data_IF_022370475801
#
_entry.id   IF_022370475801
#
_cell.length_a   1.000
_cell.length_b   1.000
_cell.length_c   1.000
_cell.angle_alpha   90.00
_cell.angle_beta   90.00
_cell.angle_gamma   90.00
#
_symmetry.space_group_name_H-M   'P 1'
#
loop_
_entity.id
_entity.type
_entity.pdbx_description
1 polymer ?
#
# COMPACT_ATOMS: atom_id res chain seq x y z
N UNK A 1 -15.98 3.30 17.02
CA UNK A 1 -14.94 3.81 16.59
C UNK A 1 -14.28 3.48 15.94
N UNK A 2 -13.27 4.37 14.89
CA UNK A 2 -12.71 4.11 13.73
C UNK A 2 -11.63 2.98 13.71
N UNK A 3 -11.49 2.11 13.13
CA UNK A 3 -9.53 1.09 13.00
C UNK A 3 -8.63 2.27 13.46
N UNK A 4 -7.86 1.67 14.36
CA UNK A 4 -6.31 2.51 14.20
C UNK A 4 -5.52 1.83 13.00
N UNK A 5 -4.21 2.30 13.13
CA UNK A 5 -3.28 2.04 12.29
C UNK A 5 -2.71 0.71 12.65
N UNK A 6 -2.92 0.41 13.87
CA UNK A 6 -1.97 -1.56 13.50
C UNK A 6 -3.98 -2.09 13.45
N UNK A 7 -4.80 -2.00 13.23
CA UNK A 7 -6.04 -2.50 13.03
C UNK A 7 -5.85 -2.68 11.37
N UNK A 8 -5.97 -1.69 11.03
CA UNK A 8 -5.76 -1.39 9.64
C UNK A 8 -4.43 -2.74 8.69
N UNK A 9 -3.30 -2.13 9.20
CA UNK A 9 -2.61 -3.18 8.89
C UNK A 9 -2.57 -4.72 9.32
N UNK A 10 -3.36 -5.36 10.21
CA UNK A 10 -3.64 -6.58 10.96
C UNK A 10 -4.97 -6.93 9.48
N UNK A 11 -5.72 -5.67 9.72
CA UNK A 11 -6.93 -6.18 8.18
C UNK A 11 -6.06 -6.56 6.83
N UNK A 12 -5.06 -5.69 6.33
CA UNK A 12 -4.25 -5.85 5.27
C UNK A 12 -3.47 -7.07 5.45
N UNK A 13 -3.10 -7.82 6.20
CA UNK A 13 -2.06 -8.94 6.52
C UNK A 13 -3.61 -9.75 6.77
N UNK A 14 -4.37 -10.00 7.27
CA UNK A 14 -5.34 -11.12 6.88
C UNK A 14 -5.80 -10.86 5.74
N UNK A 15 -6.49 -9.95 4.85
CA UNK A 15 -7.25 -10.34 3.62
C UNK A 15 -6.17 -10.24 2.81
N UNK A 16 -5.09 -9.76 2.61
CA UNK A 16 -4.02 -9.88 1.39
C UNK A 16 -2.91 -10.79 1.18
N UNK A 17 -2.75 -10.78 2.60
CA UNK A 17 -0.85 -11.68 2.94
C UNK A 17 -1.59 -13.56 2.59
N UNK A 18 -1.13 -14.40 1.67
CA UNK A 18 -0.94 -15.32 1.46
C UNK A 18 0.44 -15.81 1.50
N UNK A 19 0.74 -17.32 1.53
CA UNK A 19 2.05 -18.07 1.70
C UNK A 19 2.37 -18.54 0.18
N UNK A 20 3.47 -17.74 0.08
CA UNK A 20 4.44 -18.09 -1.29
C UNK A 20 4.32 -16.69 -1.64
N UNK A 21 3.81 -15.78 -1.60
CA UNK A 21 3.89 -14.64 -2.03
C UNK A 21 4.83 -13.85 -2.09
N UNK A 22 5.56 -12.72 -3.25
CA UNK A 22 6.13 -11.77 -3.32
C UNK A 22 5.74 -10.22 -3.22
N UNK A 23 6.06 -9.77 -2.10
CA UNK A 23 5.06 -8.65 -1.80
C UNK A 23 5.62 -7.57 -1.17
N UNK A 24 5.57 -6.61 -2.59
CA UNK A 24 5.87 -5.03 -2.06
C UNK A 24 5.60 -3.92 -1.05
N UNK A 25 5.73 -3.50 -0.38
CA UNK A 25 5.10 -2.47 0.78
C UNK A 25 6.15 -1.24 0.38
N UNK A 26 5.10 0.03 0.29
CA UNK A 26 5.42 1.44 0.38
C UNK A 26 5.67 1.59 1.77
N UNK A 27 6.38 2.95 1.65
CA UNK A 27 6.88 3.65 2.55
C UNK A 27 5.24 4.60 3.57
N UNK A 28 5.78 4.23 5.22
CA UNK A 28 4.60 4.68 6.09
C UNK A 28 4.04 3.01 6.40
N UNK A 29 2.43 3.30 6.93
CA UNK A 29 1.91 2.76 7.08
C UNK A 29 1.90 0.96 6.84
N UNK A 30 2.28 1.05 5.47
CA UNK A 30 2.31 -0.41 5.02
C UNK A 30 3.73 -1.05 5.39
N UNK A 31 4.62 -0.53 5.68
CA UNK A 31 6.00 -1.07 6.28
C UNK A 31 5.66 -2.21 7.76
N UNK A 32 4.34 -1.92 8.43
CA UNK A 32 3.89 -2.42 9.42
C UNK A 32 3.29 -3.30 9.71
N UNK A 33 3.13 -3.74 7.82
CA UNK A 33 2.00 -5.10 8.06
C UNK A 33 2.98 -6.68 8.18
N UNK A 34 4.03 -6.62 8.22
CA UNK A 34 5.02 -7.88 8.64
C UNK A 34 4.74 -8.05 9.65
N UNK A 35 4.14 -7.36 10.61
CA UNK A 35 4.21 -7.14 11.87
C UNK A 35 3.05 -8.05 12.81
N UNK A 36 1.98 -8.33 11.72
CA UNK A 36 0.74 -8.86 11.86
C UNK A 36 0.73 -10.43 10.95
N UNK A 37 1.87 -10.82 10.53
CA UNK A 37 1.76 -11.74 9.50
C UNK A 37 1.72 -13.09 10.39
N UNK A 38 0.88 -14.18 10.48
CA UNK A 38 1.35 -15.51 11.27
C UNK A 38 2.66 -16.17 10.95
N UNK A 39 3.67 -16.95 12.31
CA UNK A 39 4.40 -17.17 11.49
C UNK A 39 4.88 -18.01 10.72
N UNK A 40 3.88 -19.33 10.34
CA UNK A 40 3.21 -20.25 9.64
C UNK A 40 3.12 -19.39 8.18
N UNK A 41 3.12 -18.35 7.95
CA UNK A 41 3.01 -17.51 6.52
C UNK A 41 4.03 -17.38 6.17
N UNK A 42 4.81 -17.78 4.77
CA UNK A 42 6.46 -17.48 4.39
C UNK A 42 6.16 -16.34 3.10
N UNK A 43 6.48 -15.39 3.52
CA UNK A 43 6.55 -14.27 2.42
C UNK A 43 7.59 -14.00 1.92
N UNK A 44 7.63 -13.51 0.77
CA UNK A 44 8.66 -12.96 0.35
C UNK A 44 8.75 -11.37 0.12
N UNK A 45 9.48 -10.48 1.30
CA UNK A 45 9.25 -8.69 0.61
C UNK A 45 10.48 -9.06 -0.08
N UNK A 46 10.40 -7.55 -1.09
CA UNK A 46 10.67 -7.22 -1.85
C UNK A 46 11.04 -5.60 -1.62
N UNK A 47 12.42 -5.16 -1.64
CA UNK A 47 12.37 -3.77 -1.61
C UNK A 47 12.82 -3.31 -3.21
N UNK A 48 12.29 -2.06 -3.79
CA UNK A 48 12.78 -1.90 -4.93
C UNK A 48 14.27 -1.43 -5.39
N UNK A 49 14.51 -0.73 -4.04
CA UNK A 49 16.09 -0.72 -4.06
C UNK A 49 17.19 -1.55 -4.71
N UNK A 50 16.80 -2.52 -4.58
CA UNK A 50 17.92 -3.70 -4.77
C UNK A 50 17.65 -5.45 -4.18
N UNK A 51 16.58 -5.57 -3.25
CA UNK A 51 16.42 -6.87 -2.42
C UNK A 51 15.49 -7.07 -2.28
N UNK A 52 15.66 -8.84 -2.59
CA UNK A 52 14.51 -9.94 -1.84
C UNK A 52 14.96 -10.59 -0.91
N UNK A 53 13.84 -10.68 0.03
CA UNK A 53 13.92 -11.47 1.25
C UNK A 53 14.43 -10.65 2.80
N UNK A 54 13.82 -9.36 2.50
CA UNK A 54 13.97 -8.41 3.69
C UNK A 54 13.21 -9.37 4.59
N UNK A 55 14.02 -8.49 5.52
CA UNK A 55 13.79 -9.14 7.16
C UNK A 55 13.26 -8.29 7.92
N UNK A 56 13.01 -8.10 9.22
CA UNK A 56 12.91 -7.72 10.42
C UNK A 56 13.90 -6.49 10.86
N UNK A 57 13.40 -5.09 11.48
CA UNK A 57 14.12 -4.28 11.63
C UNK A 57 15.14 -4.68 12.93
N UNK A 58 16.63 -4.66 12.87
CA UNK A 58 17.46 -4.94 13.55
C UNK A 58 17.16 -4.44 15.04
N UNK A 59 17.71 -5.25 16.14
CA UNK A 59 17.92 -4.56 17.18
C UNK A 59 18.67 -3.18 17.34
N UNK A 60 18.80 -2.30 18.39
CA UNK A 60 19.85 -0.93 18.56
C UNK A 60 21.22 -2.15 18.66
N UNK A 61 21.31 -1.56 18.02
CA UNK A 61 22.99 -1.60 18.09
C UNK A 61 23.38 -2.83 16.87
N UNK A 62 22.78 -3.22 16.37
CA UNK A 62 22.89 -4.49 15.04
C UNK A 62 22.34 -3.90 13.82
N UNK A 63 22.03 -2.30 13.68
CA UNK A 63 22.25 -1.43 12.22
C UNK A 63 23.54 -1.57 11.75
N UNK A 64 23.42 -2.19 10.32
CA UNK A 64 23.76 -1.99 9.24
C UNK A 64 23.16 -0.83 8.32
N UNK A 65 24.26 0.43 8.09
CA UNK A 65 23.79 1.33 7.59
C UNK A 65 23.80 1.34 5.89
N UNK A 66 24.41 -0.06 5.31
CA UNK A 66 24.45 -0.36 3.89
C UNK A 66 23.21 -1.45 3.89
N UNK A 67 22.47 -1.32 4.33
CA UNK A 67 21.15 -2.40 4.52
C UNK A 67 20.13 -1.79 5.29
N UNK A 68 19.40 -1.10 3.89
CA UNK A 68 18.39 -0.21 3.85
C UNK A 68 16.92 -0.50 3.12
N UNK A 69 16.03 -0.47 3.46
CA UNK A 69 14.92 -0.90 2.84
C UNK A 69 14.53 0.89 1.99
N UNK A 70 13.80 0.94 1.05
CA UNK A 70 13.50 1.87 0.05
C UNK A 70 13.18 3.12 0.79
N UNK A 71 12.00 2.87 2.16
CA UNK A 71 11.75 4.18 3.16
C UNK A 71 13.12 4.50 3.86
N UNK A 72 14.39 4.32 3.33
CA UNK A 72 15.68 4.40 3.77
C UNK A 72 15.99 4.02 5.62
N UNK A 73 15.27 3.37 6.00
CA UNK A 73 15.11 2.33 7.27
C UNK A 73 15.92 1.02 7.23
N UNK A 74 16.93 1.14 8.22
CA UNK A 74 17.75 -0.42 8.26
C UNK A 74 17.04 -1.51 8.26
N UNK A 75 17.18 -2.22 8.05
CA UNK A 75 16.66 -3.56 7.37
C UNK A 75 17.47 -4.77 7.86
N UNK A 76 17.14 -6.08 8.20
CA UNK A 76 18.04 -7.27 8.16
C UNK A 76 17.44 -8.11 6.81
N UNK A 77 18.37 -9.07 6.67
CA UNK A 77 18.40 -9.80 5.37
C UNK A 77 18.09 -11.35 6.42
N UNK A 78 16.91 -12.09 5.54
CA UNK A 78 16.47 -13.56 5.42
C UNK A 78 18.01 -13.89 5.11
N UNK A 79 18.18 -15.16 5.30
CA UNK A 79 18.78 -16.11 4.78
C UNK A 79 19.31 -16.43 3.70
N UNK A 80 18.14 -16.43 2.66
CA UNK A 80 17.66 -16.61 1.57
C UNK A 80 17.66 -15.52 0.43
N UNK A 81 18.20 -14.39 1.07
CA UNK A 81 17.97 -12.76 0.46
C UNK A 81 19.25 -12.79 -0.70
N UNK A 82 18.55 -11.73 -1.20
CA UNK A 82 19.00 -11.59 -2.59
C UNK A 82 19.56 -10.38 -3.10
N UNK A 83 20.51 -9.77 -3.67
CA UNK A 83 20.56 -8.38 -3.73
C UNK A 83 21.33 -8.18 -5.25
N UNK A 84 20.55 -7.00 -5.52
CA UNK A 84 20.86 -6.96 -7.32
C UNK A 84 20.90 -5.61 -7.18
N UNK A 85 21.04 -4.77 -8.53
CA UNK A 85 20.57 -3.54 -9.06
C UNK A 85 19.51 -3.03 -9.04
N UNK A 86 19.09 -1.69 -9.43
CA UNK A 86 17.89 -1.53 -9.60
C UNK A 86 16.75 -1.79 -11.12
N UNK A 87 18.28 -1.99 -11.84
CA UNK A 87 17.63 -2.61 -12.95
C UNK A 87 16.58 -3.39 -13.61
N UNK A 88 17.59 -4.69 -12.82
CA UNK A 88 16.91 -5.93 -11.69
C UNK A 88 15.69 -5.73 -11.67
N UNK A 89 15.72 -5.17 -10.35
CA UNK A 89 14.75 -4.97 -9.54
C UNK A 89 13.16 -3.99 -10.27
N UNK A 90 13.51 -3.59 -10.94
CA UNK A 90 12.47 -2.90 -11.79
C UNK A 90 12.17 -3.72 -13.27
N UNK A 91 13.04 -4.82 -13.48
CA UNK A 91 12.74 -5.95 -14.33
C UNK A 91 11.50 -6.76 -13.77
N UNK A 92 11.95 -6.87 -12.59
CA UNK A 92 11.03 -8.31 -11.74
C UNK A 92 10.06 -7.74 -11.75
N UNK A 93 9.35 -6.30 -10.96
CA UNK A 93 8.17 -5.41 -10.81
C UNK A 93 7.48 -5.17 -11.95
N UNK A 94 8.41 -4.96 -13.35
CA UNK A 94 7.67 -4.84 -14.45
C UNK A 94 7.34 -6.24 -15.32
N UNK A 95 8.09 -7.00 -15.11
CA UNK A 95 8.07 -8.60 -15.43
C UNK A 95 6.58 -9.12 -14.84
N UNK A 96 6.11 -8.79 -13.82
CA UNK A 96 4.70 -9.23 -13.02
C UNK A 96 4.99 -9.97 -12.36
N UNK A 97 6.87 -10.28 -11.74
CA UNK A 97 7.32 -11.14 -11.04
C UNK A 97 6.96 -10.73 -9.10
N UNK A 98 6.46 -9.75 -8.55
CA UNK A 98 5.75 -9.34 -7.34
C UNK A 98 4.43 -9.15 -7.94
N UNK A 99 3.91 -10.41 -6.87
CA UNK A 99 2.21 -10.40 -6.65
C UNK A 99 1.28 -9.67 -6.50
N UNK A 100 1.69 -8.41 -5.11
CA UNK A 100 1.08 -7.56 -4.58
C UNK A 100 2.24 -6.50 -3.87
N UNK A 101 1.05 -5.28 -4.36
CA UNK A 101 2.06 -3.97 -3.83
C UNK A 101 1.02 -3.50 -2.89
N UNK A 102 1.06 -2.92 -1.54
CA UNK A 102 0.86 -2.43 -0.76
C UNK A 102 1.16 -1.41 -0.41
N UNK A 103 0.46 0.48 -1.13
CA UNK A 103 1.13 1.80 -0.83
C UNK A 103 -0.04 2.35 -0.14
N UNK A 104 0.70 3.66 0.31
CA UNK A 104 -0.12 4.73 0.73
C UNK A 104 -0.54 5.56 -0.50
N UNK A 105 -1.78 6.31 0.05
CA UNK A 105 -2.38 7.47 -1.22
C UNK A 105 -2.25 8.34 -0.93
N UNK A 106 -2.43 9.64 -1.38
CA UNK A 106 -3.48 11.37 -1.63
C UNK A 106 -4.54 10.73 -1.68
N UNK A 107 -4.69 10.37 -3.19
CA UNK A 107 -6.24 10.24 -3.47
C UNK A 107 -6.61 8.75 -4.05
N UNK A 108 -7.60 8.44 -4.46
CA UNK A 108 -7.87 7.12 -4.69
C UNK A 108 -9.54 7.59 -5.59
N UNK A 109 -9.38 7.51 -6.78
CA UNK A 109 -11.09 7.23 -7.54
C UNK A 109 -11.77 6.12 -7.54
N UNK A 110 -12.74 6.47 -8.13
CA UNK A 110 -13.81 4.99 -8.22
C UNK A 110 -13.43 3.99 -8.92
N UNK A 111 -13.08 4.69 -10.23
CA UNK A 111 -12.23 3.67 -11.10
C UNK A 111 -11.59 3.28 -11.02
N UNK A 112 -10.52 3.23 -9.72
CA UNK A 112 -9.12 2.76 -9.45
C UNK A 112 -7.65 3.46 -10.23
N UNK A 113 -8.41 4.73 -9.94
CA UNK A 113 -6.95 5.75 -10.71
C UNK A 113 -5.95 6.20 -9.57
N UNK A 114 -4.76 6.24 -9.04
CA UNK A 114 -4.42 6.56 -8.22
C UNK A 114 -3.06 7.41 -8.03
N UNK A 115 -3.15 8.34 -7.22
CA UNK A 115 -2.89 9.67 -7.02
C UNK A 115 -1.65 9.51 -5.47
N UNK A 116 -0.19 9.85 -5.83
CA UNK A 116 0.37 9.30 -4.33
C UNK A 116 1.72 9.85 -4.55
N UNK A 117 2.32 10.71 -5.36
CA UNK A 117 3.33 11.49 -5.56
C UNK A 117 3.84 12.87 -5.45
N UNK A 118 2.44 13.80 -5.90
CA UNK A 118 2.94 14.91 -5.70
C UNK A 118 1.36 16.49 -5.63
N UNK A 119 1.64 16.93 -4.85
CA UNK A 119 0.55 17.62 -4.34
C UNK A 119 1.11 19.19 -4.81
N UNK A 120 0.61 19.98 -6.36
CA UNK A 120 0.99 20.57 -6.55
C UNK A 120 0.79 22.05 -5.25
N UNK A 121 2.17 23.05 -5.90
CA UNK A 121 2.50 24.08 -4.90
C UNK A 121 2.80 23.35 -3.12
N UNK A 122 3.24 22.49 -3.32
CA UNK A 122 4.42 21.78 -2.50
C UNK A 122 5.75 21.10 -3.32
N UNK A 123 6.58 21.21 -1.73
CA UNK A 123 7.82 20.69 -2.62
C UNK A 123 7.79 19.06 -3.16
N UNK A 124 7.87 18.23 -4.52
CA UNK A 124 7.71 17.47 -4.88
C UNK A 124 8.95 16.71 -4.97
N UNK A 125 8.99 15.32 -3.86
CA UNK A 125 10.38 14.49 -3.95
C UNK A 125 10.65 13.86 -5.36
N UNK A 126 9.63 13.83 -6.00
CA UNK A 126 9.91 12.95 -7.14
C UNK A 126 9.06 11.34 -6.93
N UNK A 127 8.11 10.93 -8.14
CA UNK A 127 7.15 9.65 -7.66
C UNK A 127 8.19 8.44 -7.31
N UNK A 128 9.56 8.58 -7.62
CA UNK A 128 10.21 6.93 -6.66
C UNK A 128 9.66 6.12 -7.80
N UNK A 129 9.67 4.49 -7.32
CA UNK A 129 9.29 3.43 -7.97
C UNK A 129 7.37 3.33 -7.73
N UNK A 130 6.55 4.16 -7.28
CA UNK A 130 5.59 3.85 -7.29
C UNK A 130 4.73 3.57 -8.83
N UNK A 131 5.02 4.48 -9.56
CA UNK A 131 4.37 4.17 -11.06
C UNK A 131 5.20 2.82 -11.56
N UNK A 132 5.88 2.25 -11.72
CA UNK A 132 6.68 0.87 -11.80
C UNK A 132 6.19 -0.29 -11.26
N UNK A 133 5.51 0.38 -9.69
CA UNK A 133 5.01 -0.88 -8.42
C UNK A 133 3.48 -0.80 -9.22
N UNK A 134 3.28 -0.48 -9.56
CA UNK A 134 1.24 -0.28 -10.14
C UNK A 134 1.16 -0.77 -12.37
N UNK A 135 2.26 -0.78 -12.85
CA UNK A 135 2.26 -0.63 -13.96
C UNK A 135 1.91 -2.40 -14.38
N UNK A 136 2.67 -3.20 -13.49
CA UNK A 136 2.21 -5.02 -13.77
C UNK A 136 2.13 -5.45 -12.48
N UNK A 137 1.77 -5.40 -11.62
CA UNK A 137 1.46 -5.74 -10.32
C UNK A 137 0.34 -6.61 -10.34
N UNK A 138 -0.13 -7.87 -9.81
CA UNK A 138 -1.36 -8.18 -9.94
C UNK A 138 -2.09 -8.44 -9.20
N UNK A 139 -1.51 -7.26 -8.29
CA UNK A 139 -2.60 -7.04 -7.06
C UNK A 139 -1.96 -5.53 -6.58
N UNK A 140 -2.97 -4.91 -6.66
CA UNK A 140 -2.69 -3.03 -5.89
C UNK A 140 -3.15 -2.66 -5.11
N UNK A 141 -2.92 -3.05 -3.73
CA UNK A 141 -3.75 -2.12 -2.65
C UNK A 141 -3.20 -1.19 -2.26
N UNK A 142 -4.29 -0.47 -1.61
CA UNK A 142 -4.26 0.81 -0.96
C UNK A 142 -4.22 0.97 0.36
N UNK A 143 -3.29 1.35 1.70
CA UNK A 143 -3.83 1.52 2.93
C UNK A 143 -3.54 3.04 2.89
N UNK A 144 -4.28 3.60 3.74
CA UNK A 144 -3.89 4.82 4.03
C UNK A 144 -5.38 5.44 4.55
N UNK A 145 -5.27 7.21 5.63
CA UNK A 145 -6.47 7.42 5.70
C UNK A 145 -7.37 7.59 4.95
N UNK A 146 -8.96 7.95 5.54
CA UNK A 146 -9.98 8.36 4.66
C UNK A 146 -10.00 9.61 4.34
N UNK A 147 -9.92 10.34 5.18
CA UNK A 147 -9.71 11.92 4.77
C UNK A 147 -8.44 12.32 5.04
N UNK A 148 -8.16 13.62 4.65
CA UNK A 148 -6.61 14.39 4.66
C UNK A 148 -6.50 15.01 6.02
N UNK A 149 -5.72 15.69 6.23
CA UNK A 149 -5.82 16.30 7.95
C UNK A 149 -6.25 17.17 7.77
N UNK A 150 -7.12 17.93 7.04
CA UNK A 150 -7.90 19.25 6.59
C UNK A 150 -9.32 18.82 6.45
N UNK A 151 -9.56 17.18 6.56
CA UNK A 151 -11.14 17.17 6.62
C UNK A 151 -11.43 16.27 5.32
N UNK A 152 -10.63 16.76 4.01
CA UNK A 152 -11.06 16.46 2.23
C UNK A 152 -10.98 15.17 2.56
N UNK A 153 -11.85 14.67 1.24
CA UNK A 153 -11.68 13.02 0.68
C UNK A 153 -10.91 12.68 0.14
N UNK A 154 -10.65 11.94 0.50
CA UNK A 154 -9.47 10.83 -0.28
C UNK A 154 -9.74 9.61 -1.29
N UNK A 155 -10.91 9.01 -0.66
CA UNK A 155 -11.68 8.61 -1.95
C UNK A 155 -13.17 9.19 -2.47
N UNK A 156 -12.25 9.65 -4.09
CA UNK A 156 -12.99 10.12 -5.06
C UNK A 156 -13.88 9.96 -5.97
N UNK A 157 -14.42 10.53 -6.85
CA UNK A 157 -14.96 10.80 -8.27
C UNK A 157 -13.94 10.48 -8.92
N UNK A 158 -13.11 11.33 -9.17
CA UNK A 158 -11.75 11.92 -10.38
C UNK A 158 -10.72 12.48 -9.44
N UNK A 159 -9.44 11.65 -9.43
CA UNK A 159 -8.52 12.46 -8.78
C UNK A 159 -8.09 13.88 -9.46
N UNK A 160 -7.73 14.55 -8.28
CA UNK A 160 -7.38 16.18 -8.76
C UNK A 160 -5.95 16.10 -8.70
N UNK A 161 -5.31 15.62 -8.06
CA UNK A 161 -3.45 15.14 -8.46
C UNK A 161 -2.75 14.39 -9.37
N UNK A 162 -1.80 14.98 -9.40
CA UNK A 162 -0.85 13.93 -10.81
C UNK A 162 -1.04 12.33 -10.50
N UNK A 163 -1.78 11.84 -11.20
CA UNK A 163 -1.60 10.47 -11.24
C UNK A 163 -0.26 9.90 -11.19
N UNK A 164 -0.49 8.64 -10.42
CA UNK A 164 0.62 7.82 -10.46
C UNK A 164 0.56 6.22 -11.54
N UNK A 165 -1.35 6.11 -11.65
CA UNK A 165 -1.68 5.25 -12.64
C UNK A 165 -3.27 5.04 -12.85
N UNK A 166 -3.51 4.52 -14.01
CA UNK A 166 -4.78 5.03 -13.80
C UNK A 166 -5.57 3.27 -13.87
N UNK A 167 -6.91 3.18 -13.41
CA UNK A 167 -7.71 2.34 -13.16
C UNK A 167 -6.99 0.61 -12.28
N UNK A 168 -5.68 1.27 -11.67
CA UNK A 168 -4.42 0.05 -11.26
C UNK A 168 -4.93 -0.34 -10.01
N UNK A 169 -5.83 0.30 -9.13
CA UNK A 169 -6.09 -0.14 -7.14
C UNK A 169 -7.34 -1.22 -7.50
N UNK A 170 -6.79 -2.14 -6.60
CA UNK A 170 -7.88 -3.44 -6.86
C UNK A 170 -8.98 -3.07 -5.58
N UNK A 171 -7.80 -2.74 -4.42
CA UNK A 171 -8.58 -2.34 -2.75
C UNK A 171 -8.11 -1.21 -2.10
N UNK A 172 -8.87 -0.72 -1.87
CA UNK A 172 -8.73 0.49 -0.99
C UNK A 172 -8.67 -0.48 1.05
N UNK A 173 -8.16 0.35 1.19
CA UNK A 173 -8.11 0.10 3.78
C UNK A 173 -7.87 1.33 3.94
N UNK A 174 -9.12 1.72 4.76
CA UNK A 174 -8.94 3.16 5.30
C UNK A 174 -9.61 2.44 6.95
N UNK A 175 -9.37 3.68 7.87
CA UNK A 175 -10.17 3.76 8.97
C UNK A 175 -11.53 3.45 9.06
N UNK A 176 -12.13 3.99 8.39
CA UNK A 176 -13.66 3.65 8.33
C UNK A 176 -13.97 2.25 7.39
N UNK A 177 -13.07 1.39 7.02
CA UNK A 177 -14.02 0.30 6.04
C UNK A 177 -12.54 0.05 4.81
N UNK A 178 -13.19 -1.01 4.02
CA UNK A 178 -12.44 -1.82 3.20
C UNK A 178 -13.06 -1.70 2.13
N UNK A 179 -12.67 -1.48 0.73
CA UNK A 179 -13.40 -1.20 -0.40
C UNK A 179 -12.72 -1.88 -1.39
N UNK A 180 -13.48 -2.65 -2.30
CA UNK A 180 -12.89 -3.21 -3.61
C UNK A 180 -13.52 -2.33 -4.55
N UNK A 181 -12.59 -1.98 -5.51
CA UNK A 181 -12.82 -1.21 -6.68
C UNK A 181 -13.08 -2.27 -7.78
N UNK A 182 -14.44 -2.26 -8.23
CA UNK A 182 -14.92 -2.95 -9.15
C UNK A 182 -15.73 -2.08 -10.30
N UNK A 183 -15.99 -2.55 -11.45
CA UNK A 183 -17.16 -1.99 -12.57
C UNK A 183 -18.03 -0.23 -12.14
N UNK A 184 -16.56 0.48 -11.60
CA UNK A 184 -16.30 1.95 -11.79
C UNK A 184 -17.23 2.63 -10.51
N UNK A 185 -16.82 1.24 -9.56
CA UNK A 185 -17.66 1.85 -7.78
C UNK A 185 -16.65 1.27 -7.07
N UNK A 186 -17.04 1.94 -5.83
CA UNK A 186 -16.16 1.28 -4.59
C UNK A 186 -17.45 0.44 -3.97
N UNK A 187 -16.76 -0.89 -3.54
CA UNK A 187 -17.76 -1.36 -2.97
C UNK A 187 -17.43 -2.29 -1.51
N UNK A 188 -17.81 -1.18 -0.46
CA UNK A 188 -17.76 -1.56 0.80
C UNK A 188 -17.74 -3.00 1.01
N UNK A 189 -16.53 -3.52 1.63
CA UNK A 189 -16.66 -4.89 1.79
C UNK A 189 -16.98 -5.42 3.51
N UNK A 190 -16.09 -4.14 4.57
CA UNK A 190 -15.67 -3.98 5.35
C UNK A 190 -15.98 -2.84 6.69
N UNK A 191 -16.35 -2.75 7.38
CA UNK A 191 -16.03 -1.78 8.13
C UNK A 191 -15.77 -1.79 9.78
N UNK A 192 -15.72 -1.23 10.34
CA UNK A 192 -16.38 -1.16 12.14
C UNK A 192 -17.40 -0.90 12.70
N UNK A 193 -17.73 -1.41 13.50
CA UNK A 193 -18.79 -1.51 13.99
C UNK A 193 -20.16 -0.58 14.29
N UNK A 194 -19.15 -0.14 14.57
CA UNK A 194 -19.13 1.33 15.07
C UNK A 194 -19.53 2.66 14.44
N UNK A 195 -18.83 2.20 13.27
CA UNK A 195 -18.94 3.35 12.15
C UNK A 195 -19.95 2.99 11.13
N UNK A 196 -21.21 4.07 10.92
CA UNK A 196 -22.34 4.19 9.96
C UNK A 196 -21.56 4.20 8.48
N UNK A 197 -22.88 3.25 7.73
CA UNK A 197 -22.54 3.54 6.16
C UNK A 197 -22.91 5.15 5.64
N UNK A 198 -23.60 5.70 6.33
CA UNK A 198 -24.18 7.10 6.29
C UNK A 198 -22.85 8.09 6.53
N UNK A 199 -22.20 7.18 7.65
CA UNK A 199 -20.40 8.01 7.81
C UNK A 199 -19.59 8.22 6.27
N UNK A 200 -19.44 7.45 6.45
CA UNK A 200 -18.26 6.57 5.23
C UNK A 200 -18.80 7.51 3.54
N UNK A 201 -19.80 7.40 3.32
CA UNK A 201 -20.45 7.85 1.97
C UNK A 201 -20.40 9.36 2.43
N UNK A 202 -20.67 9.98 3.58
CA UNK A 202 -20.82 11.73 4.21
C UNK A 202 -18.83 12.32 3.92
N UNK A 203 -17.84 11.28 4.38
CA UNK A 203 -16.55 11.16 4.37
C UNK A 203 -16.04 11.00 2.76
N UNK A 204 -16.80 10.34 1.74
CA UNK A 204 -16.40 10.09 0.37
C UNK A 204 -16.83 10.99 -0.59
N UNK A 205 -16.08 11.40 -1.55
CA UNK A 205 -16.60 11.89 -2.63
C UNK A 205 -16.98 11.10 -4.12
N UNK A 206 -16.58 9.92 -3.82
CA UNK A 206 -16.32 8.52 -4.71
C UNK A 206 -17.85 7.91 -4.32
N UNK A 207 -18.26 6.95 -5.28
CA UNK A 207 -19.04 6.11 -5.12
C UNK A 207 -19.46 5.18 -4.64
N UNK A 208 -19.44 5.03 -3.17
CA UNK A 208 -19.76 3.96 -2.53
C UNK A 208 -20.94 3.09 -2.81
N UNK A 209 -20.91 1.92 -2.56
CA UNK A 209 -22.26 0.64 -2.65
C UNK A 209 -21.93 -0.55 -1.35
N UNK A 210 -22.38 -0.71 -1.05
CA UNK A 210 -22.52 -2.08 -0.35
C UNK A 210 -22.44 -3.38 -0.66
N UNK A 211 -21.39 -4.18 -0.52
CA UNK A 211 -20.90 -5.55 -1.60
C UNK A 211 -21.93 -6.42 -1.28
#
# INVERSE_FOLDING_TARGET
MAWTNDEMCRIAADMEIRDGLFVNLGIGMPTNIPNYIPTHIKVCFQSENGMLGMGPFPYHGEEDADLINAGKQTITSLPESSFFDSASSFAMIRGGHVDLTILGALEVSHNGDLANWAVPGKMIKGMGGAMDLVANIKRVVVLMSHNSKDGSPKLVDKCSLPLTGIGVVDRVITELGVFDIRDNKMYLVKKPNDVSFEEIVNKSLAQVVIA
#
